data_IF_296082469534
#
_entry.id   IF_296082469534
#
_cell.length_a   1.000
_cell.length_b   1.000
_cell.length_c   1.000
_cell.angle_alpha   90.00
_cell.angle_beta   90.00
_cell.angle_gamma   90.00
#
_symmetry.space_group_name_H-M   'P 1'
#
loop_
_entity.id
_entity.type
_entity.pdbx_description
1 polymer ?
#
# COMPACT_ATOMS: atom_id res chain seq x y z
N UNK A 1 -23.17 7.70 9.69
CA UNK A 1 -22.44 6.97 9.34
C UNK A 1 -21.19 7.03 10.55
N UNK A 2 -19.98 6.67 10.62
CA UNK A 2 -18.87 6.67 11.21
C UNK A 2 -17.80 5.91 10.56
N UNK A 3 -16.63 6.57 10.02
CA UNK A 3 -15.48 6.14 9.55
C UNK A 3 -14.43 6.07 10.55
N UNK A 4 -13.66 5.61 10.73
CA UNK A 4 -12.77 4.91 12.09
C UNK A 4 -10.36 5.25 10.76
N UNK A 5 -10.43 5.78 10.44
CA UNK A 5 -9.43 6.47 9.89
C UNK A 5 -9.35 7.59 8.55
N UNK A 6 -8.62 8.14 8.67
CA UNK A 6 -8.44 9.71 7.58
C UNK A 6 -7.70 9.33 6.31
N UNK A 7 -7.17 7.90 6.44
CA UNK A 7 -6.14 7.39 5.15
C UNK A 7 -6.84 7.30 3.87
N UNK A 8 -6.50 7.12 2.52
CA UNK A 8 -6.83 7.07 1.40
C UNK A 8 -8.08 6.64 0.97
N UNK A 9 -8.14 5.17 1.76
CA UNK A 9 -9.57 4.46 1.73
C UNK A 9 -10.78 5.01 2.35
N UNK A 10 -10.36 5.52 3.80
CA UNK A 10 -11.39 6.27 4.45
C UNK A 10 -12.00 7.57 4.07
N UNK A 11 -11.25 8.58 3.26
CA UNK A 11 -11.62 9.76 2.93
C UNK A 11 -12.04 9.75 1.76
N UNK A 12 -11.78 8.78 0.64
CA UNK A 12 -12.41 8.35 -0.18
C UNK A 12 -13.51 8.13 -0.35
N UNK A 13 -13.95 7.08 1.00
CA UNK A 13 -15.30 6.58 1.04
C UNK A 13 -16.02 7.53 1.34
N UNK A 14 -15.76 8.68 2.38
CA UNK A 14 -16.19 9.76 2.96
C UNK A 14 -16.83 10.73 1.56
N UNK A 15 -16.24 11.13 0.80
CA UNK A 15 -15.88 11.77 -0.38
C UNK A 15 -17.40 11.48 -0.60
N UNK A 16 -16.93 9.82 -1.31
CA UNK A 16 -18.22 9.68 -1.92
C UNK A 16 -19.78 9.40 -1.33
N UNK A 17 -19.69 9.00 -0.46
CA UNK A 17 -20.79 8.69 0.45
C UNK A 17 -21.74 10.44 0.70
N UNK A 18 -20.26 11.17 1.29
CA UNK A 18 -20.56 12.57 1.35
C UNK A 18 -21.42 13.54 0.34
N UNK A 19 -20.91 13.15 -1.14
CA UNK A 19 -20.96 13.86 -2.00
C UNK A 19 -22.76 13.27 -2.29
N UNK A 20 -23.51 12.25 -1.87
CA UNK A 20 -24.64 11.26 -2.23
C UNK A 20 -25.81 11.78 -0.55
N UNK A 21 -25.12 12.80 0.01
CA UNK A 21 -26.14 13.53 0.69
C UNK A 21 -25.78 12.65 2.50
N UNK A 22 -25.21 11.78 2.14
CA UNK A 22 -25.10 10.57 3.49
C UNK A 22 -24.11 11.71 4.77
N UNK A 23 -24.94 11.60 5.70
CA UNK A 23 -23.86 12.28 6.98
C UNK A 23 -23.11 11.41 7.27
N UNK A 24 -21.60 11.66 7.57
CA UNK A 24 -20.40 11.06 8.02
C UNK A 24 -19.76 12.06 8.89
N UNK A 25 -19.36 10.73 9.69
CA UNK A 25 -18.02 11.62 10.18
C UNK A 25 -17.09 10.63 10.47
N UNK A 26 -16.17 11.20 10.05
CA UNK A 26 -14.32 10.55 9.89
C UNK A 26 -13.85 10.75 11.04
N UNK A 27 -13.28 10.02 11.96
CA UNK A 27 -12.24 10.08 13.26
C UNK A 27 -11.04 9.53 12.71
N UNK A 28 -9.82 10.57 12.90
CA UNK A 28 -8.62 10.14 12.78
C UNK A 28 -7.56 10.33 13.96
N UNK A 29 -7.02 9.24 14.28
CA UNK A 29 -5.96 9.38 15.46
C UNK A 29 -5.11 10.64 15.25
N UNK A 30 -4.62 11.23 14.18
CA UNK A 30 -3.21 12.27 14.26
C UNK A 30 -4.04 13.61 14.27
N UNK A 31 -3.34 14.51 14.85
CA UNK A 31 -4.12 15.57 15.15
C UNK A 31 -3.76 16.32 13.90
N UNK A 32 -2.78 16.05 12.48
CA UNK A 32 -2.96 16.66 11.34
C UNK A 32 -2.81 15.12 10.15
N UNK A 33 -3.20 16.42 9.07
CA UNK A 33 -2.79 14.91 7.89
C UNK A 33 -1.79 15.11 7.28
N UNK A 34 -0.79 15.85 7.66
CA UNK A 34 0.58 15.89 7.47
C UNK A 34 1.29 15.00 7.88
N UNK A 35 1.49 14.84 9.27
CA UNK A 35 2.09 14.27 10.23
C UNK A 35 2.04 12.54 9.88
N UNK A 36 3.12 11.96 10.07
CA UNK A 36 3.42 10.62 9.43
C UNK A 36 2.55 10.48 8.47
N UNK A 37 2.72 11.10 7.24
CA UNK A 37 2.32 11.11 5.56
C UNK A 37 3.13 10.52 4.68
N UNK A 38 3.72 9.22 5.56
CA UNK A 38 4.72 8.14 4.63
C UNK A 38 4.03 7.18 4.18
N UNK A 39 4.42 7.40 2.48
CA UNK A 39 4.54 6.41 1.20
C UNK A 39 5.39 6.67 0.62
N UNK A 40 6.12 6.01 -0.54
CA UNK A 40 6.73 6.08 -1.33
C UNK A 40 5.82 6.22 -2.48
N UNK A 41 4.56 6.46 -2.35
CA UNK A 41 3.41 6.76 -3.36
C UNK A 41 3.58 6.88 -4.89
N UNK A 42 4.03 5.67 -5.88
CA UNK A 42 3.97 5.28 -7.30
C UNK A 42 3.00 4.96 -7.56
N UNK A 43 2.46 5.71 -8.60
CA UNK A 43 1.16 4.65 -8.70
C UNK A 43 1.32 5.22 -10.09
N UNK A 44 0.40 4.32 -11.55
CA UNK A 44 0.49 3.97 -12.81
C UNK A 44 -0.49 5.20 -13.06
N UNK A 45 -0.02 5.91 -14.38
CA UNK A 45 -0.95 6.97 -15.01
C UNK A 45 -2.37 6.69 -15.35
N UNK A 46 -3.14 5.97 -15.52
CA UNK A 46 -4.24 5.35 -15.34
C UNK A 46 -4.84 5.29 -14.54
N UNK A 47 -4.36 4.91 -13.03
CA UNK A 47 -4.86 5.25 -11.53
C UNK A 47 -5.28 6.77 -11.30
N UNK A 48 -3.77 7.22 -11.90
CA UNK A 48 -4.81 8.78 -11.38
C UNK A 48 -5.90 9.34 -12.06
N UNK A 49 -6.40 8.95 -13.05
CA UNK A 49 -7.00 9.32 -14.00
C UNK A 49 -8.45 8.73 -13.43
N UNK A 50 -8.36 7.19 -13.32
CA UNK A 50 -9.42 6.29 -12.92
C UNK A 50 -9.65 6.58 -11.34
N UNK A 51 -8.85 7.77 -10.91
CA UNK A 51 -9.35 8.00 -9.20
C UNK A 51 -9.23 9.40 -8.98
N UNK A 52 -9.35 9.71 -10.06
CA UNK A 52 -9.71 11.65 -10.41
C UNK A 52 -8.57 12.42 -9.65
N UNK A 53 -7.28 11.75 -9.54
CA UNK A 53 -6.53 12.02 -8.82
C UNK A 53 -5.67 13.77 -9.20
N UNK A 54 -6.17 14.52 -8.97
CA UNK A 54 -5.16 16.32 -9.62
C UNK A 54 -3.85 16.07 -9.39
N UNK A 55 -3.39 16.78 -10.69
CA UNK A 55 -2.26 17.58 -10.88
C UNK A 55 -1.45 17.92 -9.24
N UNK A 56 -2.26 19.01 -8.86
CA UNK A 56 -1.65 19.64 -7.84
C UNK A 56 -0.79 18.36 -6.48
N UNK A 57 -1.61 17.24 -6.79
CA UNK A 57 -0.86 16.08 -5.57
C UNK A 57 -0.02 15.73 -6.17
N UNK A 58 0.36 15.75 -7.96
CA UNK A 58 1.64 14.88 -8.12
C UNK A 58 3.36 15.72 -7.79
N UNK A 59 3.68 14.95 -7.44
CA UNK A 59 5.18 15.74 -6.72
C UNK A 59 6.29 15.28 -7.99
N UNK A 60 6.10 14.39 -8.80
CA UNK A 60 6.85 14.39 -10.04
C UNK A 60 6.01 13.27 -11.48
N UNK A 61 6.73 13.31 -12.24
CA UNK A 61 6.30 12.27 -13.21
C UNK A 61 7.16 11.51 -13.78
N UNK A 62 7.67 10.12 -14.01
CA UNK A 62 8.36 9.43 -14.38
C UNK A 62 8.03 8.50 -15.78
N UNK A 63 9.08 8.40 -16.39
CA UNK A 63 8.88 7.73 -18.00
C UNK A 63 9.53 6.37 -18.16
N UNK A 64 10.52 5.73 -16.96
CA UNK A 64 11.48 4.85 -17.39
C UNK A 64 11.62 4.17 -15.87
N UNK A 65 11.93 2.82 -15.85
CA UNK A 65 12.47 2.43 -14.97
C UNK A 65 13.75 1.64 -14.92
N UNK A 66 14.87 1.68 -13.89
CA UNK A 66 15.74 1.25 -13.55
C UNK A 66 16.06 0.08 -12.48
N UNK A 67 16.29 -0.86 -12.78
CA UNK A 67 16.75 -2.10 -11.67
C UNK A 67 18.25 -2.53 -11.89
N UNK A 68 18.60 -2.25 -10.25
CA UNK A 68 19.98 -2.68 -9.69
C UNK A 68 19.53 -4.12 -9.06
N UNK A 69 20.33 -5.04 -10.02
CA UNK A 69 20.08 -6.55 -9.29
C UNK A 69 20.99 -6.80 -8.28
N UNK A 70 21.58 -8.26 -7.96
CA UNK A 70 22.97 -8.14 -8.12
C UNK A 70 24.47 -8.57 -8.44
N UNK A 71 23.91 -8.34 -9.77
CA UNK A 71 24.93 -8.68 -10.50
C UNK A 71 25.36 -6.77 -10.82
N UNK A 72 26.57 -6.60 -11.29
CA UNK A 72 27.07 -5.34 -11.94
C UNK A 72 26.31 -4.58 -13.14
N UNK A 73 25.24 -4.82 -13.32
CA UNK A 73 24.28 -4.54 -14.77
C UNK A 73 23.64 -3.52 -13.94
N UNK A 74 23.79 -2.38 -14.47
CA UNK A 74 22.49 -1.41 -14.83
C UNK A 74 21.86 -1.26 -15.91
N UNK A 75 20.34 -2.11 -15.45
CA UNK A 75 19.46 -1.96 -16.57
C UNK A 75 18.47 -1.31 -16.51
N UNK A 76 17.96 -0.25 -17.64
CA UNK A 76 17.42 0.91 -17.94
C UNK A 76 16.08 0.65 -19.06
N UNK A 77 15.20 0.78 -18.54
CA UNK A 77 14.05 1.10 -19.80
C UNK A 77 13.49 2.52 -19.37
N UNK A 78 13.35 2.72 -21.08
CA UNK A 78 12.66 4.13 -20.88
C UNK A 78 11.50 4.18 -22.06
N UNK A 79 10.21 4.81 -21.56
CA UNK A 79 9.10 4.69 -22.66
C UNK A 79 9.02 4.52 -23.70
N UNK A 80 8.83 4.22 -25.01
CA UNK A 80 8.83 4.42 -26.41
C UNK A 80 8.66 5.58 -26.97
N UNK A 81 7.59 5.88 -26.42
CA UNK A 81 6.90 8.02 -26.76
C UNK A 81 7.52 9.04 -26.06
N UNK A 82 8.50 8.56 -25.07
CA UNK A 82 8.75 9.46 -24.14
C UNK A 82 7.73 9.95 -22.82
N UNK A 83 6.69 9.38 -23.33
CA UNK A 83 5.44 10.08 -22.18
C UNK A 83 5.52 9.21 -20.60
N UNK A 84 5.00 10.15 -20.20
CA UNK A 84 4.94 9.55 -18.74
C UNK A 84 4.15 7.68 -18.21
N UNK A 85 5.10 7.03 -17.40
CA UNK A 85 4.19 6.00 -17.32
C UNK A 85 3.42 5.94 -16.02
N UNK A 86 3.50 7.17 -14.85
CA UNK A 86 3.16 7.31 -13.87
C UNK A 86 3.68 8.41 -13.33
N UNK A 87 3.12 8.85 -11.64
CA UNK A 87 3.88 9.89 -11.05
C UNK A 87 3.95 9.05 -9.73
N UNK A 88 4.97 9.88 -9.04
CA UNK A 88 5.27 9.94 -7.36
C UNK A 88 4.09 11.02 -6.66
N UNK A 89 2.93 10.74 -5.96
CA UNK A 89 2.75 11.96 -5.32
C UNK A 89 3.36 12.51 -4.18
N UNK A 90 2.90 13.90 -3.89
CA UNK A 90 3.14 14.50 -2.65
C UNK A 90 2.47 13.50 -2.22
N UNK A 91 2.30 12.48 -0.68
CA UNK A 91 1.38 11.83 -0.24
C UNK A 91 0.38 12.57 0.90
N UNK A 92 1.27 13.43 1.93
CA UNK A 92 0.15 14.49 2.59
C UNK A 92 -0.50 15.44 1.67
N UNK A 93 -0.21 15.79 0.49
CA UNK A 93 -1.13 16.63 -0.55
C UNK A 93 -2.14 15.98 -0.83
N UNK A 94 -2.26 14.57 -1.31
CA UNK A 94 -2.80 13.27 -1.58
C UNK A 94 -4.24 13.46 -0.29
N UNK A 95 -3.83 12.96 1.14
CA UNK A 95 -4.42 13.29 2.42
C UNK A 95 -5.39 14.38 2.19
N UNK A 96 -4.64 15.59 2.36
CA UNK A 96 -5.51 16.85 2.38
C UNK A 96 -6.61 16.82 1.40
N UNK A 97 -6.14 16.97 0.37
CA UNK A 97 -7.14 16.78 -0.95
C UNK A 97 -8.24 16.04 -0.63
N UNK A 98 -8.17 14.48 -0.50
CA UNK A 98 -9.42 13.45 0.00
C UNK A 98 -9.89 14.63 1.01
N UNK A 99 -9.71 15.03 2.38
CA UNK A 99 -10.38 15.33 3.05
C UNK A 99 -10.94 16.28 3.08
N UNK A 100 -10.55 17.34 2.03
CA UNK A 100 -10.69 18.56 1.93
C UNK A 100 -12.00 18.33 0.77
N UNK A 101 -12.06 17.51 -0.08
CA UNK A 101 -13.49 17.15 -0.72
C UNK A 101 -14.47 16.46 0.14
N UNK A 102 -13.97 15.57 0.60
CA UNK A 102 -14.88 14.95 1.56
C UNK A 102 -15.84 16.08 2.26
N UNK A 103 -15.03 17.56 3.20
CA UNK A 103 -15.70 18.32 3.84
C UNK A 103 -16.02 19.14 2.88
N UNK A 104 -15.61 19.32 1.38
CA UNK A 104 -16.52 20.03 0.74
C UNK A 104 -17.80 19.59 0.70
N UNK A 105 -18.28 18.29 0.50
CA UNK A 105 -19.40 17.89 0.48
C UNK A 105 -20.37 17.23 1.63
N UNK A 106 -19.87 17.98 2.72
CA UNK A 106 -20.20 17.90 4.25
C UNK A 106 -19.83 16.99 5.06
N UNK A 107 -19.40 16.34 4.76
CA UNK A 107 -18.47 14.84 5.40
C UNK A 107 -17.72 16.15 6.86
N UNK A 108 -18.11 15.29 8.23
CA UNK A 108 -17.18 15.93 9.35
C UNK A 108 -16.01 15.04 9.42
N UNK A 109 -14.35 15.90 9.80
CA UNK A 109 -13.50 15.51 10.12
C UNK A 109 -13.14 15.36 11.18
N UNK A 110 -12.78 14.21 12.42
CA UNK A 110 -12.35 15.09 13.63
C UNK A 110 -10.72 14.48 13.57
N UNK A 111 -10.02 15.42 13.83
CA UNK A 111 -8.71 14.93 13.75
C UNK A 111 -8.62 14.80 15.20
N UNK A 112 -7.49 13.95 15.51
CA UNK A 112 -6.58 13.50 17.18
C UNK A 112 -7.56 12.40 17.66
N UNK A 113 -8.85 12.00 17.30
CA UNK A 113 -9.61 11.27 18.05
C UNK A 113 -9.22 9.97 17.25
N UNK A 114 -9.53 9.09 18.33
CA UNK A 114 -9.51 7.36 18.29
C UNK A 114 -10.61 6.65 18.64
N UNK A 115 -11.19 5.75 17.25
CA UNK A 115 -11.67 4.58 17.57
C UNK A 115 -11.36 3.75 18.52
N UNK A 116 -11.63 3.00 20.09
CA UNK A 116 -10.84 2.21 20.46
C UNK A 116 -11.62 0.97 20.05
N UNK A 117 -13.20 0.80 19.97
CA UNK A 117 -13.87 -0.31 20.50
C UNK A 117 -15.45 -0.08 19.85
N UNK A 118 -16.16 -0.95 19.42
CA UNK A 118 -17.69 -1.40 19.21
C UNK A 118 -18.24 -1.82 19.89
N UNK A 119 -19.63 -1.67 20.17
CA UNK A 119 -21.08 -2.54 20.99
C UNK A 119 -21.90 -2.62 19.86
N UNK A 120 -22.27 -3.67 19.62
CA UNK A 120 -23.75 -3.96 18.45
C UNK A 120 -24.78 -4.37 19.45
N UNK A 121 -25.74 -3.50 20.18
CA UNK A 121 -26.57 -4.16 20.64
C UNK A 121 -27.64 -4.43 20.01
N UNK A 122 -28.08 -5.73 20.46
CA UNK A 122 -29.12 -6.55 19.66
C UNK A 122 -30.26 -5.71 18.88
N UNK A 123 -30.83 -5.09 20.06
CA UNK A 123 -32.05 -4.49 20.45
C UNK A 123 -32.23 -4.08 19.71
N UNK A 124 -31.13 -3.05 19.06
CA UNK A 124 -31.38 -1.42 18.36
C UNK A 124 -31.31 -1.12 17.11
N UNK A 125 -30.55 -2.12 16.50
CA UNK A 125 -30.38 -2.22 15.11
C UNK A 125 -29.18 -1.25 14.89
N UNK A 126 -28.32 -0.54 15.46
CA UNK A 126 -27.48 0.29 15.51
C UNK A 126 -25.77 -0.13 16.60
N UNK A 127 -25.32 0.58 16.07
CA UNK A 127 -23.52 0.40 16.47
C UNK A 127 -23.21 1.65 17.46
N UNK A 128 -22.61 1.09 18.74
CA UNK A 128 -21.72 2.15 19.33
C UNK A 128 -20.23 1.91 19.26
N UNK A 129 -19.53 3.25 18.99
CA UNK A 129 -18.46 3.71 19.30
C UNK A 129 -17.53 3.82 20.18
N UNK A 130 -16.84 3.58 21.20
CA UNK A 130 -16.42 4.54 21.76
C UNK A 130 -14.70 4.68 21.28
N UNK A 131 -15.17 5.90 21.79
CA UNK A 131 -13.71 6.67 20.87
C UNK A 131 -13.27 8.12 22.16
N UNK A 132 -12.11 7.81 21.72
CA UNK A 132 -10.81 8.76 22.65
C UNK A 132 -10.77 9.68 21.73
N UNK A 133 -10.50 11.09 22.66
CA UNK A 133 -10.33 12.88 21.87
C UNK A 133 -8.78 12.84 22.01
N UNK A 134 -8.20 14.06 21.75
CA UNK A 134 -7.37 14.42 22.18
C UNK A 134 -6.42 15.10 23.68
N UNK A 135 -7.91 15.07 24.55
CA UNK A 135 -7.47 15.28 25.72
C UNK A 135 -7.46 14.15 26.43
N UNK A 136 -7.70 12.67 25.83
CA UNK A 136 -7.82 11.20 26.39
C UNK A 136 -9.38 11.41 27.01
N UNK A 137 -10.09 12.10 27.40
CA UNK A 137 -11.61 11.91 27.14
C UNK A 137 -12.16 10.81 26.01
N UNK A 138 -13.30 10.26 27.06
CA UNK A 138 -13.99 8.99 26.14
C UNK A 138 -15.31 9.60 26.39
N UNK A 139 -15.79 9.69 24.68
CA UNK A 139 -17.21 9.55 24.18
C UNK A 139 -18.23 7.99 23.75
N UNK A 140 -18.98 7.92 23.87
CA UNK A 140 -19.70 6.97 23.10
C UNK A 140 -20.48 7.41 21.89
N UNK A 141 -20.58 7.55 20.89
CA UNK A 141 -21.17 7.47 19.79
C UNK A 141 -21.89 6.55 19.13
N UNK A 142 -23.22 6.85 18.82
CA UNK A 142 -24.13 5.67 18.03
C UNK A 142 -24.00 6.14 16.84
N UNK A 143 -24.00 5.37 15.58
CA UNK A 143 -24.31 4.88 14.25
C UNK A 143 -24.82 4.29 13.50
N UNK A 144 -25.56 4.31 12.64
CA UNK A 144 -26.17 2.79 11.74
C UNK A 144 -25.41 2.11 11.25
N UNK A 145 -23.70 2.59 11.07
CA UNK A 145 -22.81 2.12 10.44
C UNK A 145 -21.58 2.45 10.71
N UNK A 146 -20.60 1.35 10.95
CA UNK A 146 -18.91 1.89 11.49
C UNK A 146 -18.22 0.95 10.38
N UNK A 147 -17.44 2.13 9.72
CA UNK A 147 -16.05 1.99 8.54
C UNK A 147 -14.89 1.55 9.51
N UNK A 148 -14.31 0.50 9.78
CA UNK A 148 -12.98 0.31 10.19
C UNK A 148 -12.16 0.42 8.66
N UNK A 149 -11.65 1.64 8.81
CA UNK A 149 -10.71 2.23 7.11
C UNK A 149 -8.85 2.47 8.28
N UNK A 150 -8.88 1.85 9.54
CA UNK A 150 -7.68 2.07 10.40
C UNK A 150 -6.40 1.13 9.85
N UNK A 151 -6.57 0.96 8.70
CA UNK A 151 -5.24 0.78 7.78
C UNK A 151 -4.91 -0.83 8.13
N UNK A 152 -3.56 -0.98 8.37
CA UNK A 152 -2.91 -2.31 8.77
C UNK A 152 -2.84 -2.81 10.19
N UNK A 153 -3.22 -1.90 10.81
CA UNK A 153 -3.56 -1.76 12.88
C UNK A 153 -5.19 -3.00 12.71
N UNK A 154 -6.42 -2.45 11.84
CA UNK A 154 -7.11 -3.43 11.87
C UNK A 154 -7.49 -2.85 13.45
N UNK A 155 -7.88 -1.49 13.76
CA UNK A 155 -8.13 -1.03 15.08
C UNK A 155 -9.65 -1.64 15.57
N UNK A 156 -10.74 -1.65 15.06
CA UNK A 156 -12.13 -2.07 15.49
C UNK A 156 -12.40 -3.65 14.88
N UNK A 157 -11.74 -3.80 13.72
CA UNK A 157 -12.09 -5.30 12.67
C UNK A 157 -11.56 -6.43 13.47
N UNK A 158 -9.90 -6.20 14.10
CA UNK A 158 -9.21 -7.08 14.37
C UNK A 158 -8.27 -7.88 13.50
N UNK A 159 -7.58 -8.67 13.73
CA UNK A 159 -7.05 -9.79 12.93
C UNK A 159 -7.86 -10.71 12.68
N UNK A 160 -7.02 -11.21 11.41
CA UNK A 160 -7.86 -12.91 11.15
C UNK A 160 -7.28 -13.63 12.15
N UNK A 161 -7.58 -14.73 12.02
CA UNK A 161 -6.91 -15.63 12.92
C UNK A 161 -5.47 -16.22 12.62
N UNK A 162 -5.00 -16.52 13.41
CA UNK A 162 -3.45 -16.56 13.01
C UNK A 162 -3.53 -18.50 12.62
N UNK A 163 -4.29 -19.41 13.26
CA UNK A 163 -4.25 -20.37 12.89
C UNK A 163 -5.47 -20.39 11.00
N UNK A 164 -5.23 -20.07 10.98
CA UNK A 164 -6.57 -19.78 9.73
C UNK A 164 -5.51 -19.81 8.19
N UNK A 165 -6.69 -20.26 7.27
CA UNK A 165 -5.56 -20.83 5.98
C UNK A 165 -5.26 -19.92 5.18
N UNK A 166 -5.12 -18.71 6.02
CA UNK A 166 -4.71 -17.40 5.50
C UNK A 166 -3.78 -16.38 5.91
N UNK A 167 -3.32 -16.23 6.61
CA UNK A 167 -2.60 -15.80 7.90
C UNK A 167 -2.02 -14.25 7.21
N UNK A 168 -2.19 -13.54 7.94
CA UNK A 168 -1.14 -12.11 7.84
C UNK A 168 0.45 -12.40 7.50
N UNK A 169 1.04 -11.71 6.39
CA UNK A 169 2.31 -11.58 5.63
C UNK A 169 2.43 -10.14 6.15
N UNK A 170 3.60 -9.34 6.90
CA UNK A 170 3.66 -8.15 7.29
C UNK A 170 5.26 -7.58 6.41
N UNK A 171 5.54 -6.29 5.83
CA UNK A 171 6.28 -5.92 5.15
C UNK A 171 6.53 -4.79 6.03
N UNK A 172 7.78 -4.65 6.41
CA UNK A 172 8.20 -3.47 7.49
C UNK A 172 9.35 -2.37 6.52
N UNK A 173 8.42 -1.52 6.31
CA UNK A 173 9.27 -0.26 5.10
C UNK A 173 9.90 0.59 5.88
N UNK A 174 11.17 1.23 5.85
CA UNK A 174 11.42 2.93 6.08
C UNK A 174 12.20 3.43 4.98
N UNK A 175 12.05 4.69 5.15
CA UNK A 175 12.67 5.78 3.64
C UNK A 175 12.90 7.05 4.47
N UNK A 176 13.75 7.21 3.57
CA UNK A 176 14.22 8.69 3.61
C UNK A 176 13.75 9.58 2.79
N UNK A 177 13.58 10.92 3.10
CA UNK A 177 13.14 11.98 2.17
C UNK A 177 14.48 12.69 2.55
N UNK A 178 15.05 13.17 0.56
CA UNK A 178 16.64 13.62 0.47
C UNK A 178 16.56 14.34 -0.33
N UNK A 179 17.11 15.67 0.15
CA UNK A 179 17.36 16.51 -0.66
C UNK A 179 18.88 16.61 -1.05
N UNK A 180 19.29 17.46 -2.44
CA UNK A 180 20.26 17.28 -2.85
C UNK A 180 20.69 18.20 -3.88
N UNK A 181 21.59 18.71 -4.57
CA UNK A 181 21.75 19.21 -5.77
C UNK A 181 21.18 19.00 -7.19
N UNK A 182 20.60 19.77 -7.98
CA UNK A 182 19.93 18.87 -9.15
C UNK A 182 21.29 18.05 -10.33
N UNK A 183 22.06 18.60 -10.38
CA UNK A 183 22.87 17.89 -10.90
C UNK A 183 23.11 16.62 -10.40
N UNK A 184 22.78 15.93 -9.07
CA UNK A 184 22.69 14.89 -8.60
C UNK A 184 21.80 14.36 -8.24
N UNK A 185 20.60 15.08 -8.66
CA UNK A 185 18.94 14.31 -8.29
C UNK A 185 18.61 13.68 -10.50
N UNK A 186 19.44 14.62 -10.88
CA UNK A 186 18.88 14.39 -12.81
C UNK A 186 19.26 12.88 -12.98
N UNK A 187 19.50 12.32 -12.40
CA UNK A 187 20.22 11.05 -13.32
C UNK A 187 19.06 9.93 -12.71
N UNK A 188 18.41 10.61 -11.38
CA UNK A 188 17.30 9.53 -10.86
C UNK A 188 15.63 9.95 -11.49
N UNK A 189 15.60 11.30 -12.20
CA UNK A 189 14.07 11.67 -11.64
C UNK A 189 13.48 11.34 -12.80
N UNK A 190 13.71 10.18 -14.03
CA UNK A 190 13.32 10.13 -15.00
C UNK A 190 12.59 9.16 -14.80
N UNK A 191 12.88 7.96 -13.46
CA UNK A 191 12.86 7.02 -13.49
C UNK A 191 12.05 6.32 -12.69
N UNK A 192 11.50 4.94 -12.12
CA UNK A 192 11.66 4.50 -10.96
C UNK A 192 12.70 3.52 -10.67
N UNK A 193 13.87 3.65 -9.14
CA UNK A 193 14.71 2.53 -9.45
C UNK A 193 14.27 1.83 -8.28
N UNK A 194 14.29 0.46 -8.68
CA UNK A 194 14.71 -0.50 -7.94
C UNK A 194 15.77 -0.88 -7.49
N UNK A 195 16.11 -1.52 -6.26
CA UNK A 195 17.42 -1.93 -5.69
C UNK A 195 16.87 -3.55 -5.28
N UNK A 196 17.54 -4.87 -6.23
CA UNK A 196 17.18 -5.88 -5.63
C UNK A 196 18.25 -6.65 -5.41
N UNK A 197 18.09 -7.58 -4.43
CA UNK A 197 18.98 -8.79 -4.36
C UNK A 197 19.47 -8.88 -2.58
N UNK A 198 19.97 -9.90 -2.25
CA UNK A 198 20.28 -10.17 -0.91
C UNK A 198 20.89 -8.95 -0.36
N UNK A 199 21.60 -8.39 -1.14
CA UNK A 199 23.06 -7.18 -0.51
C UNK A 199 22.38 -5.70 -0.55
N UNK A 200 21.19 -5.47 -0.91
CA UNK A 200 20.47 -4.76 -1.31
C UNK A 200 19.27 -4.64 0.36
N UNK A 201 18.44 -5.84 0.12
CA UNK A 201 17.58 -6.18 1.07
C UNK A 201 17.26 -7.66 1.15
N UNK A 202 17.92 -8.09 1.96
CA UNK A 202 17.12 -9.86 1.94
C UNK A 202 15.96 -9.69 2.52
N UNK A 203 15.48 -10.71 2.17
CA UNK A 203 13.95 -11.32 2.10
C UNK A 203 13.33 -9.74 1.25
N UNK A 204 13.33 -8.81 0.26
CA UNK A 204 12.94 -7.87 -0.01
C UNK A 204 13.41 -6.63 -0.54
N UNK A 205 13.53 -5.60 -0.59
CA UNK A 205 13.87 -4.76 -2.02
C UNK A 205 14.19 -3.24 -0.91
N UNK A 206 15.60 -2.31 -2.16
CA UNK A 206 15.20 -1.19 -2.27
C UNK A 206 14.70 -0.53 -3.02
N UNK A 207 14.48 1.00 -2.82
CA UNK A 207 14.17 1.99 -3.73
C UNK A 207 14.79 3.37 -3.81
N UNK A 208 14.35 3.60 -5.33
CA UNK A 208 15.15 5.57 -5.16
C UNK A 208 14.37 5.76 -5.99
N UNK A 209 13.22 7.09 -5.36
CA UNK A 209 12.00 7.42 -6.25
C UNK A 209 12.33 9.33 -6.72
N UNK A 210 12.16 9.82 -7.24
CA UNK A 210 12.16 10.92 -7.63
C UNK A 210 11.02 11.60 -6.92
N UNK A 211 11.61 12.81 -6.26
CA UNK A 211 9.80 13.84 -5.75
C UNK A 211 10.58 14.67 -6.46
N UNK A 212 10.31 15.80 -5.73
CA UNK A 212 10.31 17.53 -6.81
C UNK A 212 11.53 17.75 -6.92
N UNK A 213 12.12 18.37 -8.01
CA UNK A 213 13.54 19.15 -8.20
C UNK A 213 14.55 19.11 -6.87
N UNK A 214 15.28 18.06 -6.97
CA UNK A 214 16.15 18.16 -5.75
C UNK A 214 16.05 17.22 -5.06
N UNK A 215 14.94 16.46 -4.81
CA UNK A 215 14.50 15.54 -3.61
C UNK A 215 14.45 14.31 -3.90
N UNK A 216 14.54 13.21 -3.56
CA UNK A 216 14.60 11.99 -3.84
C UNK A 216 14.08 11.47 -2.26
N UNK A 217 12.84 10.19 -2.72
CA UNK A 217 12.70 8.92 -1.76
C UNK A 217 13.69 7.84 -1.70
N UNK A 218 14.57 7.73 -0.78
CA UNK A 218 15.41 6.16 -0.52
C UNK A 218 14.82 5.62 0.43
N UNK A 219 14.11 4.14 0.14
CA UNK A 219 14.06 3.32 0.70
C UNK A 219 14.18 1.83 0.80
N UNK A 220 13.69 1.58 2.13
CA UNK A 220 14.11 -0.47 1.81
C UNK A 220 13.01 -0.95 2.52
N UNK A 221 12.87 -2.01 2.09
CA UNK A 221 11.40 -2.83 2.74
C UNK A 221 12.17 -4.36 2.91
N UNK A 222 11.36 -4.70 3.96
CA UNK A 222 11.72 -6.45 4.19
C UNK A 222 10.36 -7.17 4.29
N UNK A 223 9.87 -7.98 3.83
CA UNK A 223 8.59 -9.17 4.48
C UNK A 223 8.84 -10.14 5.12
N UNK A 224 8.14 -10.10 5.63
CA UNK A 224 8.03 -11.49 7.58
C UNK A 224 6.73 -11.99 6.92
N UNK A 225 6.95 -13.28 6.94
CA UNK A 225 5.90 -14.22 7.31
C UNK A 225 5.32 -14.48 9.24
N UNK A 226 4.63 -13.88 9.44
CA UNK A 226 3.71 -14.40 10.75
C UNK A 226 3.40 -15.14 10.74
N UNK A 227 3.70 -16.37 11.58
CA UNK A 227 3.36 -17.56 12.01
C UNK A 227 3.82 -18.78 10.90
N UNK A 228 2.68 -19.78 11.35
CA UNK A 228 3.35 -21.25 10.21
C UNK A 228 3.77 -21.33 9.31
N UNK A 229 4.85 -21.53 8.75
CA UNK A 229 5.28 -22.28 7.31
C UNK A 229 6.73 -22.10 7.36
N UNK A 230 7.53 -22.80 6.53
CA UNK A 230 8.75 -23.01 5.76
C UNK A 230 9.52 -21.33 5.52
N UNK A 231 10.30 -20.98 6.56
CA UNK A 231 10.75 -19.64 6.45
C UNK A 231 10.04 -18.60 7.55
N UNK A 232 9.26 -18.90 8.31
CA UNK A 232 8.61 -18.43 9.21
C UNK A 232 9.65 -17.77 10.52
N UNK A 233 9.65 -16.76 10.83
CA UNK A 233 10.78 -16.91 11.89
C UNK A 233 10.24 -17.34 13.00
N UNK A 234 10.92 -17.78 13.90
CA UNK A 234 10.26 -18.20 15.13
C UNK A 234 10.15 -16.95 16.02
N UNK A 235 8.69 -17.38 16.50
CA UNK A 235 8.03 -15.96 17.55
C UNK A 235 9.12 -15.38 18.07
N UNK A 236 9.17 -14.05 18.72
CA UNK A 236 10.64 -13.75 19.50
C UNK A 236 11.70 -13.24 18.92
N UNK A 237 12.08 -13.61 17.62
CA UNK A 237 13.15 -12.89 17.02
C UNK A 237 13.10 -11.83 16.40
N UNK A 238 14.10 -10.71 17.23
CA UNK A 238 13.93 -9.42 16.93
C UNK A 238 14.79 -8.95 15.40
N UNK A 239 13.47 -8.66 14.51
CA UNK A 239 14.50 -8.40 13.32
C UNK A 239 15.26 -7.44 13.30
N UNK A 240 16.41 -7.37 12.81
CA UNK A 240 17.38 -6.33 12.41
C UNK A 240 16.75 -5.09 12.38
N UNK A 241 16.94 -3.91 12.98
CA UNK A 241 16.43 -2.78 12.22
C UNK A 241 17.24 -2.33 10.69
N UNK A 242 16.42 -1.67 10.28
CA UNK A 242 15.93 -1.24 8.60
C UNK A 242 17.22 0.24 8.77
N UNK A 243 17.75 0.72 9.46
CA UNK A 243 18.64 1.65 9.51
C UNK A 243 19.68 1.21 8.68
N UNK A 244 20.47 0.30 9.31
CA UNK A 244 22.01 0.09 8.37
C UNK A 244 22.03 0.12 7.12
N UNK A 245 20.38 -0.68 6.91
CA UNK A 245 20.68 -0.96 5.38
C UNK A 245 20.16 -0.23 4.26
N UNK A 246 19.82 0.81 5.00
CA UNK A 246 19.30 2.49 4.62
C UNK A 246 20.43 3.08 4.22
N UNK A 247 21.27 3.32 5.41
CA UNK A 247 22.88 4.08 5.21
C UNK A 247 23.19 3.39 4.54
N UNK A 248 23.38 1.70 4.00
CA UNK A 248 24.50 0.75 3.12
C UNK A 248 24.03 1.32 1.95
N UNK A 249 22.95 1.31 1.31
CA UNK A 249 21.97 1.88 0.37
C UNK A 249 22.58 3.10 -0.31
N UNK A 250 22.29 4.67 0.92
CA UNK A 250 22.54 5.59 0.70
C UNK A 250 23.73 5.79 0.10
N UNK A 251 24.98 4.66 0.70
CA UNK A 251 26.29 4.99 0.29
C UNK A 251 27.00 4.07 -1.23
N UNK A 252 25.87 3.30 -1.21
CA UNK A 252 26.03 2.24 -2.54
C UNK A 252 25.24 2.74 -3.71
N UNK A 253 24.51 3.82 -3.63
CA UNK A 253 24.06 4.32 -4.79
C UNK A 253 24.31 5.87 -5.30
N UNK A 254 25.56 6.05 -4.34
CA UNK A 254 26.29 6.99 -4.67
C UNK A 254 25.95 8.43 -4.00
N UNK A 255 24.58 8.62 -3.26
CA UNK A 255 23.65 9.80 -2.25
C UNK A 255 24.54 9.85 -1.05
N UNK A 256 25.53 9.83 -0.65
CA UNK A 256 26.50 9.80 0.69
C UNK A 256 26.12 11.25 1.20
N UNK A 257 26.00 12.04 1.67
CA UNK A 257 26.12 13.52 1.76
C UNK A 257 24.86 14.84 1.28
N UNK A 258 23.96 13.61 0.80
CA UNK A 258 22.48 13.95 0.80
C UNK A 258 21.83 14.67 2.06
N UNK A 259 20.96 15.80 2.11
CA UNK A 259 20.35 16.15 3.34
C UNK A 259 19.34 15.37 3.65
N UNK A 260 19.41 15.01 4.76
CA UNK A 260 17.96 14.14 4.92
C UNK A 260 16.94 14.94 5.54
N UNK A 261 15.97 14.90 4.79
CA UNK A 261 15.00 16.27 5.29
C UNK A 261 13.48 15.59 6.04
N UNK A 262 13.26 14.30 5.95
CA UNK A 262 12.72 13.57 6.96
C UNK A 262 12.79 12.06 6.85
N UNK A 263 12.64 11.11 8.20
CA UNK A 263 12.69 10.20 7.93
C UNK A 263 11.38 9.18 8.43
N UNK A 264 11.13 8.41 7.97
CA UNK A 264 9.65 7.49 8.54
C UNK A 264 9.72 6.02 8.06
N UNK A 265 9.41 5.36 8.71
CA UNK A 265 8.57 4.13 8.56
C UNK A 265 7.02 3.75 8.25
N UNK A 266 7.18 1.94 7.57
CA UNK A 266 5.76 2.04 7.56
C UNK A 266 5.38 0.21 8.25
N UNK A 267 4.85 -0.47 7.98
CA UNK A 267 4.21 -1.49 8.21
C UNK A 267 3.11 -1.82 7.09
N UNK A 268 3.48 -2.59 6.55
CA UNK A 268 1.90 -3.26 5.33
C UNK A 268 1.66 -4.55 5.90
N UNK A 269 0.77 -4.62 6.10
CA UNK A 269 -0.09 -6.15 6.72
C UNK A 269 -1.12 -6.59 5.76
N UNK A 270 -0.66 -7.66 5.28
CA UNK A 270 -2.11 -8.40 4.09
C UNK A 270 -2.36 -10.06 4.30
N UNK A 271 -3.35 -10.48 4.55
CA UNK A 271 -3.34 -11.30 3.51
C UNK A 271 -3.28 -11.99 2.28
N UNK A 272 -2.69 -13.46 1.80
CA UNK A 272 -2.35 -13.20 0.58
C UNK A 272 -3.84 -13.66 -0.09
N UNK A 273 -4.69 -14.27 0.06
CA UNK A 273 -5.93 -14.98 -0.45
C UNK A 273 -6.76 -14.42 0.05
N UNK A 274 -6.99 -13.23 1.34
CA UNK A 274 -8.30 -12.37 1.45
C UNK A 274 -9.68 -13.24 1.91
N UNK A 275 -9.22 -14.25 2.91
CA UNK A 275 -10.00 -15.28 3.44
C UNK A 275 -10.67 -14.46 4.37
N UNK A 276 -10.35 -13.70 5.14
CA UNK A 276 -10.80 -12.69 6.62
C UNK A 276 -12.43 -12.37 5.95
N UNK A 277 -12.58 -12.25 7.15
CA UNK A 277 -13.85 -11.52 7.12
C UNK A 277 -13.98 -10.05 6.81
N UNK A 278 -14.57 -9.22 6.01
CA UNK A 278 -14.78 -8.10 5.76
C UNK A 278 -15.80 -7.38 6.63
N UNK A 279 -17.06 -7.55 7.23
CA UNK A 279 -17.56 -7.45 7.55
C UNK A 279 -18.10 -8.42 9.39
N UNK A 280 -18.49 -7.47 10.34
CA UNK A 280 -18.81 -7.97 11.83
C UNK A 280 -20.40 -7.15 12.26
N UNK A 281 -21.52 -7.99 11.92
CA UNK A 281 -22.99 -7.35 11.67
C UNK A 281 -22.94 -5.64 11.15
N UNK A 282 -23.09 -4.37 11.38
CA UNK A 282 -22.98 -3.24 11.08
C UNK A 282 -21.16 -2.43 11.35
N UNK A 283 -20.53 -3.51 11.73
CA UNK A 283 -18.94 -3.01 11.53
C UNK A 283 -18.43 -3.38 10.40
N UNK A 284 -17.68 -2.91 9.46
CA UNK A 284 -17.43 -3.30 7.90
C UNK A 284 -15.35 -2.79 7.54
N UNK A 285 -14.86 -3.54 7.40
CA UNK A 285 -13.51 -3.39 6.80
C UNK A 285 -13.28 -2.60 5.78
N UNK A 286 -12.07 -1.37 5.53
CA UNK A 286 -12.05 -0.97 4.34
C UNK A 286 -10.25 -0.63 3.87
N UNK A 287 -9.84 -1.06 2.55
CA UNK A 287 -8.63 -0.89 2.39
C UNK A 287 -7.71 -1.91 3.15
N UNK A 288 -6.51 -1.46 3.89
CA UNK A 288 -5.65 -2.38 4.59
C UNK A 288 -6.23 -3.44 5.04
N UNK A 289 -7.06 -2.41 6.09
CA UNK A 289 -7.98 -3.44 7.46
C UNK A 289 -8.89 -4.35 6.67
N UNK A 290 -8.36 -5.05 5.24
CA UNK A 290 -9.23 -5.87 4.63
C UNK A 290 -8.01 -6.59 3.51
N UNK A 291 -6.93 -6.13 3.84
CA UNK A 291 -5.99 -6.68 3.02
C UNK A 291 -5.85 -6.06 1.59
N UNK A 292 -6.11 -4.48 1.11
CA UNK A 292 -5.88 -4.48 0.33
C UNK A 292 -4.67 -4.26 -0.21
N UNK A 293 -3.57 -3.69 0.34
CA UNK A 293 -2.10 -3.63 -0.23
C UNK A 293 -1.52 -5.17 -0.57
N UNK A 294 -0.82 -4.66 -2.01
CA UNK A 294 -0.40 -5.64 -2.77
C UNK A 294 1.17 -5.76 -2.08
N UNK A 295 1.33 -7.29 -1.76
CA UNK A 295 3.36 -7.06 -1.33
C UNK A 295 3.93 -7.36 -2.17
N UNK A 296 3.74 -7.15 -3.21
CA UNK A 296 5.01 -7.36 -4.98
C UNK A 296 5.65 -6.18 -4.37
N UNK A 297 4.96 -4.86 -4.42
CA UNK A 297 5.91 -3.54 -4.44
C UNK A 297 5.24 -2.44 -3.04
N UNK A 298 4.44 -3.01 -2.81
CA UNK A 298 4.39 -2.64 -1.45
C UNK A 298 2.82 -1.33 -1.87
N UNK A 299 2.26 -1.65 -2.99
CA UNK A 299 1.27 -1.02 -3.54
C UNK A 299 -0.43 -0.90 -2.74
N UNK A 300 -0.49 0.36 -2.08
CA UNK A 300 -1.80 0.24 -1.52
C UNK A 300 -2.31 1.43 -1.71
N UNK A 301 -2.27 2.12 -2.05
CA UNK A 301 -3.00 3.62 -2.10
C UNK A 301 -4.46 3.21 -3.02
N UNK A 302 -4.18 2.77 -4.45
CA UNK A 302 -5.09 2.72 -5.58
C UNK A 302 -5.93 1.84 -4.94
N UNK A 303 -5.39 0.49 -4.33
CA UNK A 303 -5.94 -0.58 -3.87
C UNK A 303 -7.27 -0.03 -2.74
N UNK A 304 -6.44 0.59 -2.26
CA UNK A 304 -7.25 1.04 -0.55
C UNK A 304 -8.82 2.02 -1.27
N UNK A 305 -8.29 3.13 -2.13
CA UNK A 305 -9.21 4.10 -2.80
C UNK A 305 -10.38 3.18 -3.47
N UNK A 306 -9.91 2.43 -4.60
CA UNK A 306 -10.72 1.42 -5.00
C UNK A 306 -11.91 0.60 -4.65
N UNK A 307 -10.90 0.06 -2.89
CA UNK A 307 -12.26 -0.67 -2.37
C UNK A 307 -13.31 0.44 -1.37
N UNK A 308 -12.67 1.55 -1.91
CA UNK A 308 -13.95 2.52 -0.93
C UNK A 308 -14.82 2.68 -1.98
N UNK A 309 -14.62 2.53 -3.48
CA UNK A 309 -15.50 2.66 -4.87
C UNK A 309 -16.26 1.24 -5.08
N UNK A 310 -16.06 0.27 -4.55
CA UNK A 310 -16.51 -0.59 -4.62
C UNK A 310 -17.65 -0.42 -3.07
N UNK A 311 -17.51 -0.29 -2.15
CA UNK A 311 -17.96 -0.47 -0.92
C UNK A 311 -19.28 1.29 -0.75
N UNK A 312 -18.98 1.75 -1.80
CA UNK A 312 -19.84 2.98 -1.29
C UNK A 312 -20.99 2.70 -1.79
N UNK A 313 -21.13 2.44 -3.36
CA UNK A 313 -22.99 1.72 -3.74
C UNK A 313 -23.47 1.00 -2.77
N UNK A 314 -23.19 -0.34 -2.14
CA UNK A 314 -23.51 -1.14 -1.52
C UNK A 314 -23.64 -0.44 0.43
N UNK A 315 -22.96 0.74 0.57
CA UNK A 315 -23.56 1.12 1.88
C UNK A 315 -24.76 2.28 1.52
N UNK A 316 -24.72 2.90 0.36
CA UNK A 316 -25.93 3.47 -0.12
C UNK A 316 -27.13 2.64 0.17
N UNK A 317 -27.05 1.35 -0.36
CA UNK A 317 -28.01 0.83 -0.93
C UNK A 317 -28.79 0.06 0.52
N UNK A 318 -27.52 -0.79 1.68
CA UNK A 318 -27.92 -0.63 2.57
C UNK A 318 -28.46 0.29 3.79
N UNK A 319 -28.22 1.51 3.14
CA UNK A 319 -28.89 2.58 3.84
C UNK A 319 -30.46 2.86 4.50
N UNK A 320 -31.27 2.29 2.97
CA UNK A 320 -31.95 2.46 2.29
C UNK A 320 -32.74 1.15 2.85
N UNK A 321 -32.51 -0.07 2.15
CA UNK A 321 -32.54 -1.02 2.63
C UNK A 321 -31.79 -1.68 3.74
N UNK A 322 -32.28 -3.52 3.70
CA UNK A 322 -31.48 -4.58 4.72
C UNK A 322 -30.15 -4.84 4.51
N UNK A 323 -29.36 -5.07 5.57
CA UNK A 323 -27.57 -5.19 5.36
C UNK A 323 -27.11 -6.25 4.93
N UNK A 324 -28.18 -7.51 4.13
CA UNK A 324 -28.22 -8.28 3.13
C UNK A 324 -27.14 -8.24 2.38
N UNK A 325 -27.40 -6.76 1.84
CA UNK A 325 -26.46 -6.22 0.12
C UNK A 325 -25.08 -6.04 1.06
N UNK A 326 -24.45 -5.91 1.79
CA UNK A 326 -23.00 -5.96 2.17
C UNK A 326 -22.60 -7.64 2.10
N UNK A 327 -23.09 -8.42 2.05
CA UNK A 327 -22.42 -9.27 1.67
C UNK A 327 -21.73 -9.81 0.70
N UNK A 328 -21.93 -9.22 -0.47
CA UNK A 328 -21.67 -8.79 -1.52
C UNK A 328 -20.19 -7.97 -2.03
N UNK A 329 -19.84 -7.48 -0.30
CA UNK A 329 -18.75 -6.44 -0.56
C UNK A 329 -17.08 -7.34 -0.72
N UNK A 330 -17.16 -8.58 -0.23
CA UNK A 330 -15.85 -9.27 -0.48
C UNK A 330 -15.56 -9.91 -1.76
N UNK A 331 -17.13 -10.27 -2.06
CA UNK A 331 -16.65 -10.82 -3.47
C UNK A 331 -16.77 -9.74 -4.76
N UNK A 332 -17.32 -8.83 -4.31
CA UNK A 332 -16.93 -7.44 -5.35
C UNK A 332 -15.84 -7.06 -5.50
N UNK A 333 -15.35 -6.90 -4.19
CA UNK A 333 -13.59 -6.21 -4.13
C UNK A 333 -13.14 -7.18 -4.50
N UNK A 334 -12.99 -8.66 -4.78
CA UNK A 334 -12.15 -9.79 -5.00
C UNK A 334 -12.37 -9.48 -6.66
N UNK A 335 -13.42 -9.40 -7.06
CA UNK A 335 -13.45 -8.79 -8.68
C UNK A 335 -12.92 -7.84 -9.67
N UNK A 336 -12.89 -6.31 -8.53
CA UNK A 336 -12.23 -5.64 -9.11
C UNK A 336 -10.87 -5.50 -8.77
N UNK A 337 -10.44 -6.28 -7.74
CA UNK A 337 -8.86 -6.23 -7.64
C UNK A 337 -8.53 -7.14 -8.82
N UNK A 338 -9.23 -8.28 -9.31
CA UNK A 338 -8.72 -9.09 -10.23
C UNK A 338 -7.76 -10.63 -9.67
N UNK A 339 -7.97 -11.73 -9.94
CA UNK A 339 -7.04 -12.68 -10.12
C UNK A 339 -5.72 -12.44 -10.05
N UNK A 340 -5.26 -11.58 -10.57
CA UNK A 340 -3.72 -11.38 -10.88
C UNK A 340 -3.26 -10.98 -9.65
N UNK A 341 -4.31 -10.26 -8.98
CA UNK A 341 -3.80 -9.28 -7.68
C UNK A 341 -3.74 -10.45 -6.24
N UNK A 342 -4.40 -11.76 -6.74
CA UNK A 342 -4.43 -12.50 -5.90
C UNK A 342 -2.92 -13.39 -6.12
N UNK A 343 -3.12 -13.89 -7.29
CA UNK A 343 -1.55 -14.14 -7.90
C UNK A 343 -0.57 -13.56 -7.56
N UNK A 344 -0.37 -12.16 -7.65
CA UNK A 344 0.70 -11.25 -7.57
C UNK A 344 1.24 -11.37 -5.82
N UNK A 345 0.84 -11.69 -4.58
CA UNK A 345 0.52 -11.96 -3.48
C UNK A 345 1.45 -12.93 -2.91
N UNK A 346 0.73 -14.01 -3.53
CA UNK A 346 1.74 -15.27 -3.60
C UNK A 346 3.14 -15.52 -4.24
N UNK A 347 3.16 -14.82 -4.81
CA UNK A 347 4.19 -14.96 -5.93
C UNK A 347 5.47 -13.67 -4.99
N UNK A 348 4.79 -12.38 -4.47
CA UNK A 348 5.47 -11.24 -3.93
C UNK A 348 6.37 -12.75 -2.41
N UNK A 349 5.48 -13.11 -1.55
CA UNK A 349 5.45 -13.58 -0.78
C UNK A 349 7.02 -14.78 -0.92
N UNK A 350 6.54 -15.78 -1.39
CA UNK A 350 7.59 -16.49 -1.91
C UNK A 350 8.67 -15.87 -2.65
N UNK A 351 8.84 -14.88 -3.48
CA UNK A 351 9.88 -14.11 -3.87
C UNK A 351 10.61 -13.51 -3.07
N UNK A 352 9.96 -13.15 -2.21
CA UNK A 352 10.68 -12.04 -1.10
C UNK A 352 11.18 -12.94 0.16
N UNK A 353 10.48 -13.93 0.22
CA UNK A 353 11.18 -14.73 1.32
C UNK A 353 12.29 -15.52 1.23
N UNK A 354 11.96 -16.09 -0.18
CA UNK A 354 13.16 -16.94 -0.76
C UNK A 354 14.18 -15.97 -1.34
N UNK A 355 14.14 -14.82 -1.04
CA UNK A 355 15.17 -13.98 -1.38
C UNK A 355 16.31 -13.38 -0.54
N UNK A 356 16.93 -15.11 -0.27
CA UNK A 356 18.22 -14.52 0.84
C UNK A 356 19.58 -15.85 0.27
N UNK A 357 20.83 -15.15 0.08
CA UNK A 357 22.28 -15.51 -0.37
C UNK A 357 22.31 -15.50 -1.73
N UNK A 358 23.33 -16.36 -1.79
CA UNK A 358 24.19 -16.35 -3.25
C UNK A 358 23.11 -16.83 -4.67
N UNK A 359 22.69 -18.06 -3.86
CA UNK A 359 21.86 -18.84 -4.80
C UNK A 359 20.70 -18.00 -5.25
N UNK A 360 20.04 -17.82 -4.38
CA UNK A 360 18.91 -16.65 -4.79
C UNK A 360 19.02 -15.35 -5.72
N UNK A 361 20.08 -14.95 -5.52
CA UNK A 361 21.05 -13.84 -6.02
C UNK A 361 21.08 -14.04 -7.45
N UNK A 362 22.11 -15.73 -8.06
CA UNK A 362 22.01 -15.95 -8.85
C UNK A 362 20.70 -16.20 -9.73
N UNK A 363 19.90 -16.68 -9.00
CA UNK A 363 18.28 -17.12 -9.58
C UNK A 363 17.74 -15.76 -10.25
N UNK A 364 17.68 -14.43 -9.45
CA UNK A 364 17.24 -12.94 -10.10
C UNK A 364 17.94 -12.72 -11.06
N UNK A 365 19.57 -12.49 -11.04
CA UNK A 365 20.03 -11.66 -11.95
C UNK A 365 19.69 -12.55 -13.22
N UNK A 366 19.96 -13.64 -13.51
CA UNK A 366 19.04 -14.90 -14.82
C UNK A 366 17.82 -14.07 -14.77
N UNK A 367 16.57 -13.48 -14.41
CA UNK A 367 15.39 -13.34 -14.55
C UNK A 367 15.63 -11.93 -15.15
N UNK A 368 16.66 -11.34 -14.46
CA UNK A 368 16.37 -9.43 -14.37
C UNK A 368 17.25 -9.39 -16.00
N UNK A 369 18.22 -10.50 -16.16
CA UNK A 369 18.51 -10.82 -17.45
C UNK A 369 17.95 -10.84 -18.71
N UNK A 370 16.87 -11.86 -18.28
CA UNK A 370 15.96 -12.06 -19.66
C UNK A 370 14.74 -11.23 -19.37
N UNK A 371 14.51 -10.69 -18.65
CA UNK A 371 13.33 -9.52 -18.70
C UNK A 371 13.83 -7.83 -19.46
N UNK A 372 15.69 -7.48 -19.22
CA UNK A 372 16.40 -6.48 -20.08
C UNK A 372 16.15 -6.94 -21.71
N UNK A 373 16.07 -8.24 -22.01
CA UNK A 373 16.26 -8.65 -23.20
C UNK A 373 15.15 -8.65 -24.48
N UNK A 374 14.21 -8.40 -23.84
CA UNK A 374 12.96 -8.62 -24.18
C UNK A 374 11.47 -7.97 -24.00
N UNK A 375 11.36 -7.62 -23.11
CA UNK A 375 10.38 -6.26 -22.42
C UNK A 375 10.94 -4.97 -22.67
N UNK A 376 9.52 -4.15 -23.10
CA UNK A 376 9.17 -2.60 -22.81
C UNK A 376 9.06 -1.83 -21.53
N UNK A 377 9.91 -0.56 -21.44
CA UNK A 377 8.82 -0.11 -20.13
C UNK A 377 7.78 -0.17 -19.43
N UNK A 378 6.39 -0.41 -20.68
CA UNK A 378 5.44 -0.66 -20.21
C UNK A 378 5.22 -1.60 -20.00
N UNK A 379 5.75 -2.79 -21.06
CA UNK A 379 5.90 -4.30 -20.00
C UNK A 379 6.05 -4.40 -18.60
N UNK A 380 7.07 -3.58 -18.32
CA UNK A 380 7.37 -3.73 -16.89
C UNK A 380 6.37 -3.19 -15.93
N UNK A 381 5.22 -1.54 -16.27
CA UNK A 381 4.73 -1.27 -15.72
C UNK A 381 3.62 -1.99 -15.87
N UNK A 382 3.37 -2.94 -16.63
CA UNK A 382 1.90 -4.08 -17.04
C UNK A 382 2.17 -4.62 -15.62
N UNK A 383 3.51 -5.67 -15.42
CA UNK A 383 3.95 -6.37 -14.18
C UNK A 383 3.95 -5.64 -13.38
N UNK A 384 4.75 -4.65 -13.07
CA UNK A 384 4.12 -4.24 -11.59
C UNK A 384 3.03 -3.53 -10.92
N UNK A 385 2.44 -2.92 -12.15
CA UNK A 385 1.03 -2.67 -11.71
C UNK A 385 -0.28 -3.41 -11.76
N UNK A 386 -0.33 -3.92 -13.09
CA UNK A 386 -1.49 -4.77 -13.61
C UNK A 386 -1.24 -5.76 -13.26
N UNK A 387 0.28 -6.66 -12.71
CA UNK A 387 0.19 -7.98 -12.31
C UNK A 387 0.16 -8.67 -13.68
N UNK A 388 0.39 -8.47 -14.91
CA UNK A 388 0.47 -9.10 -16.09
C UNK A 388 1.29 -10.04 -16.56
N UNK A 389 1.33 -11.43 -15.31
CA UNK A 389 2.47 -12.31 -15.52
C UNK A 389 2.69 -13.08 -17.01
N UNK A 390 1.29 -12.85 -17.45
CA UNK A 390 0.82 -13.80 -18.84
C UNK A 390 2.39 -13.49 -20.01
N UNK A 391 2.72 -11.96 -20.05
CA UNK A 391 3.81 -11.48 -21.11
C UNK A 391 4.86 -11.91 -20.87
N UNK A 392 5.18 -12.34 -19.58
CA UNK A 392 6.07 -13.26 -19.13
C UNK A 392 6.58 -14.95 -20.16
N UNK A 393 5.56 -14.93 -20.39
CA UNK A 393 5.02 -16.97 -21.01
C UNK A 393 5.94 -17.61 -20.19
N UNK A 394 5.88 -18.68 -20.98
CA UNK A 394 6.41 -20.38 -20.33
C UNK A 394 7.25 -19.73 -18.86
N UNK A 395 8.24 -18.88 -19.42
CA UNK A 395 9.82 -18.79 -18.86
C UNK A 395 9.58 -17.84 -17.58
N UNK A 396 7.99 -17.57 -16.81
CA UNK A 396 7.59 -17.49 -15.42
C UNK A 396 7.19 -18.04 -15.13
N UNK A 397 6.66 -19.61 -15.49
CA UNK A 397 6.09 -21.16 -14.82
C UNK A 397 7.27 -21.83 -14.16
N UNK A 398 8.18 -21.38 -14.12
CA UNK A 398 8.87 -22.28 -13.11
C UNK A 398 9.13 -21.28 -11.60
N UNK A 399 9.01 -20.00 -12.03
CA UNK A 399 8.90 -19.57 -10.32
C UNK A 399 7.34 -19.15 -10.15
N UNK A 400 6.08 -19.18 -11.34
CA UNK A 400 4.92 -19.48 -10.73
C UNK A 400 4.34 -20.89 -9.93
N UNK A 401 5.12 -22.10 -10.73
CA UNK A 401 4.66 -23.55 -9.92
C UNK A 401 5.60 -23.70 -8.98
N UNK A 402 6.50 -23.60 -9.13
CA UNK A 402 7.74 -23.56 -7.81
C UNK A 402 8.71 -24.71 -8.08
N UNK A 403 8.73 -25.39 -10.05
CA UNK A 403 9.29 -26.73 -9.90
C UNK A 403 10.73 -26.20 -9.55
N UNK A 404 11.72 -25.30 -9.30
CA UNK A 404 13.17 -25.06 -8.88
C UNK A 404 13.06 -24.85 -7.55
N UNK A 405 13.40 -25.72 -6.63
CA UNK A 405 14.23 -25.11 -5.39
C UNK A 405 15.28 -24.33 -5.51
#
# INVERSE_FOLDING_TARGET
MLIAGCGPAGAELARLLARRGVHVLVVEALPDLDRAAFSSAALPLAALERLDIPAAVVAHRWSGWRLLGPGPADRHWRASDGRPLGAVLDFAALRRWLAGQAQGFGAQIALGWRALTVQQPAATGLIRTRLRGPGGEEHWLTSRWVVDATGQQRGLLGDPPADGADPLVSGLGAEWLLELPLERWRPWSDQLTFLLGSDWMPQGYGWVFPMQPGQLKLGVCRLNAEGVGPGAAPAGRRQAPLGPWLEATLARTGLAGARVLDRHGGLIRSTVRRREPHQRGRLIGLGDAVSTANLLGGEGIRHAMASARVLAPLLLEALEDEPEQLAAYPRRLRRELGWRWSLSGRLARRTWLGLEGPRADRRLEGLLAGLAQQHSAEDLSALLFDYRFERYGLRALPYLLGWRR
#
